data_IF_239859430174
#
_entry.id   IF_239859430174
#
_cell.length_a   1.000
_cell.length_b   1.000
_cell.length_c   1.000
_cell.angle_alpha   90.00
_cell.angle_beta   90.00
_cell.angle_gamma   90.00
#
_symmetry.space_group_name_H-M   'P 1'
#
loop_
_entity.id
_entity.type
_entity.pdbx_description
1 polymer ?
#
# COMPACT_ATOMS: atom_id res chain seq x y z
N UNK A 1 -6.84 -7.93 15.50
CA UNK A 1 -7.53 -7.79 14.25
C UNK A 1 -6.86 -6.73 13.46
N UNK A 2 -5.44 -7.00 12.66
CA UNK A 2 -5.13 -5.58 11.95
C UNK A 2 -5.65 -4.73 11.06
N UNK A 3 -5.98 -3.79 11.06
CA UNK A 3 -6.67 -2.46 10.15
C UNK A 3 -5.74 -2.62 9.14
N UNK A 4 -6.41 -2.31 7.77
CA UNK A 4 -5.63 -2.18 6.20
C UNK A 4 -4.89 -0.75 6.38
N UNK A 5 -5.24 0.14 7.46
CA UNK A 5 -4.41 1.19 7.34
C UNK A 5 -3.70 1.48 7.64
N UNK A 6 -3.41 0.77 9.00
CA UNK A 6 -2.60 0.07 10.03
C UNK A 6 -1.49 -0.73 8.89
N UNK A 7 -1.50 -1.99 8.78
CA UNK A 7 -0.44 -2.72 7.84
C UNK A 7 -0.10 -1.70 6.83
N UNK A 8 -0.40 -0.59 5.99
CA UNK A 8 0.09 0.13 5.12
C UNK A 8 0.91 1.34 5.81
N UNK A 9 0.44 1.62 7.36
CA UNK A 9 1.53 2.57 8.32
C UNK A 9 3.04 1.83 8.56
N UNK A 10 2.37 0.49 8.91
CA UNK A 10 3.23 -0.27 9.24
C UNK A 10 4.72 -0.44 8.10
N UNK A 11 3.94 -0.78 7.16
CA UNK A 11 4.89 -1.00 5.86
C UNK A 11 5.62 -0.10 5.15
N UNK A 12 5.02 1.24 5.24
CA UNK A 12 5.38 2.76 5.17
C UNK A 12 6.34 2.98 6.18
N UNK A 13 6.26 2.43 7.73
CA UNK A 13 7.59 2.33 8.87
C UNK A 13 8.88 1.92 7.86
N UNK A 14 8.72 0.25 7.58
CA UNK A 14 9.78 -0.87 7.21
C UNK A 14 10.36 0.18 6.26
N UNK A 15 9.41 0.31 4.71
CA UNK A 15 10.11 1.22 3.91
C UNK A 15 11.04 2.14 4.49
N UNK A 16 10.48 2.65 4.95
CA UNK A 16 11.71 4.38 5.64
C UNK A 16 12.77 3.40 6.33
N UNK A 17 12.85 3.12 7.43
CA UNK A 17 14.07 2.21 7.73
C UNK A 17 14.81 1.33 6.75
N UNK A 18 14.07 0.62 5.39
CA UNK A 18 15.21 -0.31 4.69
C UNK A 18 15.71 0.85 3.60
N UNK A 19 15.43 2.17 3.91
CA UNK A 19 16.09 3.49 2.73
C UNK A 19 15.25 3.47 1.69
N UNK A 20 14.12 3.16 1.53
CA UNK A 20 13.26 3.31 0.53
C UNK A 20 12.03 4.31 0.86
N UNK A 21 13.00 5.78 1.09
CA UNK A 21 11.90 6.73 1.36
C UNK A 21 11.50 7.46 0.26
N UNK A 22 11.35 7.40 -0.70
CA UNK A 22 10.51 7.70 -1.82
C UNK A 22 9.43 7.17 -1.64
N UNK A 23 9.29 5.89 -1.87
CA UNK A 23 7.82 4.69 -1.87
C UNK A 23 7.24 5.10 -0.51
N UNK A 24 8.00 4.98 0.38
CA UNK A 24 7.40 5.60 1.96
C UNK A 24 6.26 6.76 1.64
N UNK A 25 6.92 8.16 1.30
CA UNK A 25 6.49 9.08 1.17
C UNK A 25 5.36 9.17 0.22
N UNK A 26 5.28 8.65 -0.91
CA UNK A 26 4.47 8.57 -2.19
C UNK A 26 2.94 8.15 -1.31
N UNK A 27 3.39 6.15 -0.77
CA UNK A 27 2.46 5.92 -0.17
C UNK A 27 1.84 6.59 0.87
N UNK A 28 2.35 7.40 1.76
CA UNK A 28 2.08 8.12 3.25
C UNK A 28 1.23 9.60 2.53
N UNK A 29 1.79 9.64 1.52
CA UNK A 29 0.59 10.82 0.46
C UNK A 29 -0.47 10.64 0.08
N UNK A 30 -0.53 9.47 -0.44
CA UNK A 30 -1.59 8.59 -1.34
C UNK A 30 -2.79 8.34 -0.06
N UNK A 31 -1.87 7.94 1.32
CA UNK A 31 -3.05 7.90 2.62
C UNK A 31 -3.70 9.41 2.79
N UNK A 32 -2.59 10.41 3.19
CA UNK A 32 -2.92 11.39 3.55
C UNK A 32 -3.80 12.51 2.44
N UNK A 33 -3.55 12.63 1.51
CA UNK A 33 -4.27 13.33 0.84
C UNK A 33 -5.40 13.09 -0.44
N UNK A 34 -5.61 11.61 -0.09
CA UNK A 34 -7.02 11.04 -0.34
C UNK A 34 -8.52 11.46 0.10
N UNK A 35 -9.34 11.91 -1.04
CA UNK A 35 -10.30 12.89 -0.53
C UNK A 35 -11.06 12.04 0.09
N UNK A 36 -11.41 10.49 -0.27
CA UNK A 36 -12.16 9.30 -0.11
C UNK A 36 -11.24 8.11 0.18
N UNK A 37 -12.11 6.89 1.05
CA UNK A 37 -11.26 5.37 1.39
C UNK A 37 -11.17 5.01 0.21
N UNK A 38 -11.93 5.06 -0.64
CA UNK A 38 -11.91 4.47 -2.01
C UNK A 38 -10.92 4.96 -3.12
N UNK A 39 -10.31 6.29 -2.71
CA UNK A 39 -9.62 6.78 -3.62
C UNK A 39 -8.11 6.65 -3.07
N UNK A 40 -7.98 6.66 -1.54
CA UNK A 40 -7.30 6.36 -1.29
C UNK A 40 -6.57 4.80 -1.34
N UNK A 41 -6.95 3.91 -1.23
CA UNK A 41 -7.37 2.72 -1.56
C UNK A 41 -6.89 2.20 -2.93
N UNK A 42 -7.17 3.04 -3.52
CA UNK A 42 -7.32 3.20 -5.03
C UNK A 42 -5.57 3.63 -5.52
N UNK A 43 -5.33 4.47 -4.86
CA UNK A 43 -3.79 5.10 -4.64
C UNK A 43 -2.71 3.93 -4.60
N UNK A 44 -2.89 3.36 -3.20
CA UNK A 44 -2.10 2.85 -2.51
C UNK A 44 -1.62 1.52 -3.68
N UNK A 45 -3.36 0.90 -3.92
CA UNK A 45 -3.13 -0.35 -4.68
C UNK A 45 -2.17 -0.22 -6.11
N UNK A 46 -2.42 1.11 -6.84
CA UNK A 46 -1.72 1.66 -8.02
C UNK A 46 0.12 1.38 -7.74
N UNK A 47 0.45 2.32 -6.29
CA UNK A 47 1.78 2.42 -6.08
C UNK A 47 2.21 1.00 -6.27
N UNK A 48 1.81 0.24 -5.17
CA UNK A 48 2.06 -1.08 -4.50
C UNK A 48 2.23 -1.72 -6.16
N UNK A 49 1.29 -1.61 -7.18
CA UNK A 49 1.06 -2.79 -8.01
C UNK A 49 2.52 -2.21 -9.18
N UNK A 50 2.72 -0.72 -9.16
CA UNK A 50 4.09 -0.30 -9.63
C UNK A 50 5.49 -1.03 -9.32
N UNK A 51 5.50 -0.69 -8.05
CA UNK A 51 6.52 -1.13 -7.26
C UNK A 51 7.08 -3.04 -7.87
N UNK A 52 5.58 -3.53 -7.48
CA UNK A 52 5.72 -5.07 -8.03
C UNK A 52 6.25 -5.39 -9.76
N UNK A 53 5.95 -4.60 -9.93
CA UNK A 53 6.27 -4.38 -11.83
C UNK A 53 7.35 -4.17 -12.36
N UNK A 54 8.16 -3.26 -11.58
CA UNK A 54 9.33 -2.39 -11.76
C UNK A 54 10.44 -3.20 -11.15
N UNK A 55 10.13 -4.65 -10.51
CA UNK A 55 10.83 -5.31 -9.93
C UNK A 55 11.49 -4.07 -9.07
N UNK A 56 11.07 -3.76 -8.38
CA UNK A 56 11.42 -2.71 -7.06
C UNK A 56 12.54 -3.83 -5.63
N UNK A 57 13.92 -3.73 -5.78
CA UNK A 57 13.70 -4.86 -4.67
C UNK A 57 13.75 -4.68 -3.52
N UNK A 58 12.70 -5.31 -3.41
CA UNK A 58 11.87 -5.24 -1.90
C UNK A 58 12.86 -6.83 -1.27
N UNK A 59 13.14 -6.73 0.64
CA UNK A 59 13.14 -7.78 0.87
C UNK A 59 12.04 -8.91 0.63
N UNK A 60 12.47 -10.26 1.06
CA UNK A 60 11.24 -11.09 0.51
C UNK A 60 10.15 -10.61 1.20
N UNK A 61 10.47 -10.61 2.83
CA UNK A 61 9.28 -10.04 4.11
C UNK A 61 8.85 -8.60 3.33
N UNK A 62 8.91 -7.59 3.20
CA UNK A 62 8.45 -6.35 2.57
C UNK A 62 7.46 -7.01 1.10
N UNK A 63 8.25 -8.20 0.21
CA UNK A 63 7.45 -8.33 -0.97
C UNK A 63 5.92 -8.91 -0.89
N UNK A 64 5.87 -9.94 0.69
CA UNK A 64 5.08 -10.48 1.07
C UNK A 64 4.21 -9.68 1.78
N UNK A 65 4.20 -9.01 2.27
CA UNK A 65 3.39 -7.82 2.81
C UNK A 65 2.93 -6.66 1.66
N UNK A 66 4.07 -6.45 0.90
CA UNK A 66 3.01 -5.69 -0.21
C UNK A 66 1.77 -6.81 -0.97
N UNK A 67 2.07 -7.79 -0.71
CA UNK A 67 1.30 -8.48 -1.67
C UNK A 67 0.28 -8.91 -0.83
N UNK A 68 0.31 -9.10 0.41
CA UNK A 68 -1.12 -9.12 1.00
C UNK A 68 -1.83 -7.73 1.34
N UNK A 69 -0.80 -6.54 1.43
CA UNK A 69 -1.68 -5.12 1.43
C UNK A 69 -2.51 -5.08 -0.05
N UNK A 70 -1.84 -5.66 -1.22
CA UNK A 70 -2.54 -5.61 -2.74
C UNK A 70 -3.78 -6.32 -2.26
N UNK A 71 -3.82 -7.46 -1.86
CA UNK A 71 -5.03 -8.51 -1.93
C UNK A 71 -6.28 -7.68 -1.07
N UNK A 72 -5.67 -7.29 0.20
CA UNK A 72 -6.52 -6.64 0.68
C UNK A 72 -7.49 -5.08 0.67
N UNK A 73 -6.31 -4.80 -0.56
CA UNK A 73 -6.60 -3.20 -0.88
C UNK A 73 -7.94 -3.44 -2.07
N UNK A 74 -7.70 -4.53 -3.05
CA UNK A 74 -8.24 -5.21 -3.94
C UNK A 74 -9.92 -5.52 -3.36
N UNK A 75 -9.86 -6.45 -2.07
CA UNK A 75 -10.73 -6.47 -1.83
C UNK A 75 -11.87 -5.76 -0.76
N UNK A 76 -11.13 -4.55 -0.58
CA UNK A 76 -12.09 -3.53 0.36
C UNK A 76 -12.41 -2.50 -1.45
N UNK A 77 -11.81 -2.48 -2.13
CA UNK A 77 -12.54 -1.98 -3.13
C UNK A 77 -13.46 -2.36 -3.76
N UNK A 78 -13.73 -3.90 -4.42
CA UNK A 78 -14.41 -4.48 -4.97
C UNK A 78 -15.67 -4.55 -3.88
N UNK A 79 -15.29 -4.59 -2.50
CA UNK A 79 -16.72 -4.43 -1.35
C UNK A 79 -17.53 -3.28 -1.83
N UNK A 80 -16.33 -1.89 -1.95
CA UNK A 80 -17.21 -0.71 -2.28
C UNK A 80 -17.91 -0.82 -3.36
N UNK A 81 -17.42 -1.16 -4.40
CA UNK A 81 -18.43 -1.00 -6.08
C UNK A 81 -19.61 -1.64 -5.95
N UNK A 82 -19.83 -2.72 -5.31
CA UNK A 82 -21.01 -3.59 -4.79
C UNK A 82 -22.34 -2.76 -4.06
N UNK A 83 -21.75 -1.66 -3.30
CA UNK A 83 -23.05 -0.92 -2.82
C UNK A 83 -23.26 0.56 -3.17
#
# INVERSE_FOLDING_TARGET
MSNLYGDIEEFVRCLRRGGRGQLAQSLEDAVLYGATSGEILTNVARLLERTRRERFSLPEELALQRDEILQRTARALGDVGQR
#
